data_IF_006951985128
#
_entry.id   IF_006951985128
#
_cell.length_a   1.000
_cell.length_b   1.000
_cell.length_c   1.000
_cell.angle_alpha   90.00
_cell.angle_beta   90.00
_cell.angle_gamma   90.00
#
_symmetry.space_group_name_H-M   'P 1'
#
loop_
_entity.id
_entity.type
_entity.pdbx_description
1 polymer ?
#
# COMPACT_ATOMS: atom_id res chain seq x y z
N UNK A 1 -37.38 31.49 -17.83
CA UNK A 1 -38.73 32.45 -17.72
C UNK A 1 -39.84 31.62 -16.35
N UNK A 2 -40.58 32.03 -15.77
CA UNK A 2 -41.77 31.06 -15.31
C UNK A 2 -42.40 30.46 -16.85
N UNK A 3 -42.64 29.47 -17.08
CA UNK A 3 -43.55 28.07 -17.39
C UNK A 3 -44.99 29.31 -17.95
N UNK A 4 -45.01 29.16 -19.16
CA UNK A 4 -46.39 30.12 -20.04
C UNK A 4 -47.16 29.14 -19.64
N UNK A 5 -48.75 28.72 -19.87
CA UNK A 5 -49.71 28.25 -19.86
C UNK A 5 -50.93 28.85 -20.73
N UNK A 6 -50.94 28.28 -21.79
CA UNK A 6 -52.09 28.45 -22.66
C UNK A 6 -53.48 28.25 -22.03
N UNK A 7 -54.15 29.25 -21.96
CA UNK A 7 -55.92 29.16 -21.18
C UNK A 7 -56.86 28.98 -22.17
N UNK A 8 -57.29 27.67 -22.00
CA UNK A 8 -58.27 27.23 -22.99
C UNK A 8 -59.67 27.31 -22.91
N UNK A 9 -59.86 28.40 -21.87
CA UNK A 9 -61.49 28.86 -21.86
C UNK A 9 -61.20 28.07 -20.45
N UNK A 10 -62.76 28.07 -19.68
CA UNK A 10 -63.33 27.16 -18.34
C UNK A 10 -64.09 26.18 -18.94
N UNK A 11 -64.55 25.67 -20.17
CA UNK A 11 -65.72 25.38 -20.93
C UNK A 11 -65.26 25.82 -22.41
N UNK A 12 -65.70 24.77 -23.02
CA UNK A 12 -65.92 24.38 -24.52
C UNK A 12 -66.78 25.53 -25.48
N UNK A 13 -65.40 26.88 -26.31
CA UNK A 13 -66.23 27.70 -26.97
C UNK A 13 -66.66 28.70 -26.16
N UNK A 14 -66.40 29.08 -24.96
CA UNK A 14 -67.12 29.54 -23.82
C UNK A 14 -66.27 31.50 -23.62
N UNK A 15 -65.33 31.08 -24.64
CA UNK A 15 -64.59 32.87 -24.56
C UNK A 15 -63.94 33.36 -24.46
N UNK A 16 -64.20 32.33 -22.43
CA UNK A 16 -62.57 33.23 -21.21
C UNK A 16 -61.52 32.16 -21.16
N UNK A 17 -60.91 31.69 -23.08
CA UNK A 17 -59.50 31.52 -23.10
C UNK A 17 -58.52 32.70 -23.76
N UNK A 18 -57.46 32.46 -23.47
CA UNK A 18 -56.15 33.33 -24.39
C UNK A 18 -56.96 33.47 -25.75
N UNK A 19 -56.63 34.90 -26.23
CA UNK A 19 -56.66 34.87 -27.80
C UNK A 19 -55.61 34.18 -28.35
N UNK A 20 -55.56 34.04 -29.68
CA UNK A 20 -54.50 33.55 -30.57
C UNK A 20 -52.96 33.94 -30.76
N UNK A 21 -53.35 35.35 -30.00
CA UNK A 21 -52.24 35.89 -29.69
C UNK A 21 -51.35 35.90 -28.70
N UNK A 22 -52.28 35.96 -27.65
CA UNK A 22 -51.50 35.49 -26.27
C UNK A 22 -51.11 34.41 -26.43
N UNK A 23 -52.04 33.28 -27.13
CA UNK A 23 -51.35 31.60 -27.09
C UNK A 23 -50.12 32.28 -27.65
N UNK A 24 -49.98 32.54 -28.95
CA UNK A 24 -48.39 32.44 -30.12
C UNK A 24 -47.44 33.45 -29.40
N UNK A 25 -47.84 34.17 -28.46
CA UNK A 25 -46.81 34.82 -27.33
C UNK A 25 -46.26 33.81 -26.63
N UNK A 26 -47.31 32.91 -25.82
CA UNK A 26 -46.66 32.28 -24.71
C UNK A 26 -46.34 30.60 -25.36
N UNK A 27 -46.49 30.63 -26.52
CA UNK A 27 -45.76 29.57 -27.23
C UNK A 27 -44.34 29.94 -27.49
N UNK A 28 -44.25 31.11 -28.42
CA UNK A 28 -42.85 31.70 -28.37
C UNK A 28 -42.01 31.76 -27.56
N UNK A 29 -42.81 32.43 -26.39
CA UNK A 29 -41.74 32.49 -25.13
C UNK A 29 -41.16 31.65 -24.35
N UNK A 30 -42.09 30.32 -24.38
CA UNK A 30 -41.64 28.64 -23.57
C UNK A 30 -40.55 28.20 -24.71
N UNK A 31 -41.06 28.58 -26.31
CA UNK A 31 -39.61 28.00 -26.66
C UNK A 31 -38.33 28.34 -26.82
N UNK A 32 -38.26 30.05 -26.98
CA UNK A 32 -36.92 30.68 -26.86
C UNK A 32 -36.72 30.39 -25.79
N UNK A 33 -37.15 30.22 -23.91
CA UNK A 33 -36.09 29.59 -23.22
C UNK A 33 -36.17 28.23 -23.51
N UNK A 34 -36.67 27.00 -24.01
CA UNK A 34 -35.86 25.81 -24.56
C UNK A 34 -34.84 26.17 -25.54
N UNK A 35 -35.03 26.51 -26.41
CA UNK A 35 -33.80 27.13 -27.16
C UNK A 35 -31.97 27.90 -26.97
N UNK A 36 -33.01 28.45 -25.69
CA UNK A 36 -31.60 29.15 -25.32
C UNK A 36 -30.60 28.53 -24.60
N UNK A 37 -31.75 27.43 -23.70
CA UNK A 37 -31.62 26.33 -22.71
C UNK A 37 -30.18 25.16 -23.47
N UNK A 38 -31.17 24.78 -24.55
CA UNK A 38 -30.95 23.72 -24.48
C UNK A 38 -30.08 23.94 -26.30
N UNK A 39 -30.08 24.92 -26.51
CA UNK A 39 -28.85 25.62 -27.75
C UNK A 39 -28.17 26.18 -27.41
N UNK A 40 -27.16 26.76 -28.46
CA UNK A 40 -26.37 27.97 -28.66
C UNK A 40 -26.39 29.40 -28.02
N UNK A 41 -27.70 29.56 -29.02
CA UNK A 41 -28.23 31.47 -29.43
C UNK A 41 -29.45 31.36 -29.44
N UNK A 42 -30.14 30.40 -28.92
CA UNK A 42 -31.74 31.09 -28.74
C UNK A 42 -32.59 30.40 -30.06
N UNK A 43 -32.04 30.17 -30.92
CA UNK A 43 -32.24 30.15 -32.55
C UNK A 43 -32.23 28.52 -32.92
N UNK A 44 -31.18 27.97 -32.44
CA UNK A 44 -30.68 26.38 -32.94
C UNK A 44 -30.94 25.51 -31.75
N UNK A 45 -31.11 24.50 -31.46
CA UNK A 45 -30.44 23.51 -30.66
C UNK A 45 -29.24 23.34 -30.48
N UNK A 46 -28.73 22.90 -30.22
CA UNK A 46 -27.05 22.15 -29.67
C UNK A 46 -26.86 21.11 -30.11
N UNK A 47 -25.98 21.36 -31.50
CA UNK A 47 -25.14 20.40 -32.14
C UNK A 47 -23.91 19.43 -31.34
N UNK A 48 -23.72 19.63 -30.66
CA UNK A 48 -22.07 19.22 -30.01
C UNK A 48 -22.52 18.59 -28.96
N UNK A 49 -24.14 18.98 -28.13
CA UNK A 49 -24.36 17.91 -27.18
C UNK A 49 -25.90 17.53 -27.02
N UNK A 50 -26.21 16.19 -27.61
CA UNK A 50 -27.51 16.15 -27.54
C UNK A 50 -27.90 14.90 -26.48
N UNK A 51 -29.28 15.30 -26.15
CA UNK A 51 -30.01 14.25 -25.08
C UNK A 51 -30.67 13.17 -26.07
N UNK A 52 -30.35 11.75 -25.80
CA UNK A 52 -30.82 10.83 -26.37
C UNK A 52 -31.48 9.85 -25.44
N UNK A 53 -32.39 8.93 -25.40
CA UNK A 53 -33.00 7.34 -24.97
C UNK A 53 -32.30 7.12 -23.83
N UNK A 54 -30.88 7.19 -23.73
CA UNK A 54 -29.93 6.39 -23.25
C UNK A 54 -28.64 6.65 -22.47
N UNK A 55 -28.16 7.95 -23.37
CA UNK A 55 -26.68 8.61 -23.20
C UNK A 55 -27.15 10.33 -23.71
N UNK A 56 -26.49 10.51 -23.10
CA UNK A 56 -25.76 12.18 -23.46
C UNK A 56 -24.64 11.96 -24.33
N UNK A 57 -24.58 12.70 -25.36
CA UNK A 57 -23.78 12.28 -27.23
C UNK A 57 -22.95 13.85 -26.68
N UNK A 58 -21.61 13.04 -27.20
CA UNK A 58 -20.82 14.46 -27.53
C UNK A 58 -19.84 14.41 -29.13
N UNK A 59 -20.61 15.25 -29.32
CA UNK A 59 -20.33 14.89 -30.96
C UNK A 59 -18.58 15.44 -31.11
N UNK A 60 -18.54 16.15 -30.39
CA UNK A 60 -16.96 17.17 -30.29
C UNK A 60 -16.99 18.26 -31.56
N UNK A 61 -16.10 19.06 -31.60
CA UNK A 61 -15.28 20.06 -32.57
C UNK A 61 -15.57 19.58 -33.45
N UNK A 62 -15.90 18.11 -34.07
CA UNK A 62 -16.20 18.24 -35.53
C UNK A 62 -17.56 17.36 -35.73
N UNK A 63 -17.99 17.39 -36.56
CA UNK A 63 -19.26 16.64 -36.92
C UNK A 63 -18.76 15.60 -38.05
N UNK A 64 -18.77 14.36 -37.28
CA UNK A 64 -17.90 13.39 -37.80
C UNK A 64 -18.50 11.82 -37.33
N UNK A 65 -18.57 10.81 -37.58
CA UNK A 65 -18.83 9.77 -37.16
C UNK A 65 -18.44 8.55 -35.85
N UNK A 66 -17.82 10.28 -34.70
CA UNK A 66 -17.23 9.68 -33.82
C UNK A 66 -17.48 10.17 -32.59
N UNK A 67 -18.63 9.71 -32.11
CA UNK A 67 -18.98 10.26 -30.32
C UNK A 67 -18.66 9.38 -29.26
N UNK A 68 -18.60 10.25 -28.27
CA UNK A 68 -18.06 9.90 -27.02
C UNK A 68 -19.84 10.10 -26.24
N UNK A 69 -20.24 8.77 -25.81
CA UNK A 69 -21.40 8.96 -25.18
C UNK A 69 -21.06 8.64 -23.40
N UNK A 70 -21.87 9.17 -22.65
CA UNK A 70 -22.38 9.75 -21.29
C UNK A 70 -23.58 8.43 -20.85
N UNK A 71 -22.86 7.22 -20.59
CA UNK A 71 -24.45 6.49 -20.64
C UNK A 71 -23.99 5.27 -18.84
N UNK A 72 -25.32 5.20 -18.49
CA UNK A 72 -25.80 4.62 -17.86
C UNK A 72 -25.40 2.82 -18.32
N UNK A 73 -24.89 2.14 -17.43
CA UNK A 73 -25.62 0.88 -17.61
C UNK A 73 -26.17 0.54 -16.81
N UNK A 74 -27.33 -1.14 -16.96
CA UNK A 74 -28.33 -1.07 -16.05
C UNK A 74 -27.97 -1.14 -14.46
N UNK A 75 -28.86 -0.41 -13.78
CA UNK A 75 -28.60 -0.05 -12.56
C UNK A 75 -29.08 -1.34 -11.53
N UNK A 76 -28.53 -2.42 -10.70
CA UNK A 76 -29.37 -2.68 -9.64
C UNK A 76 -30.00 -2.15 -8.70
N UNK A 77 -29.89 -0.40 -8.27
CA UNK A 77 -30.52 0.07 -7.17
C UNK A 77 -30.27 1.54 -8.03
N UNK A 78 -30.80 2.47 -7.07
CA UNK A 78 -30.64 3.77 -7.70
C UNK A 78 -29.15 3.88 -7.64
N UNK A 79 -28.25 4.67 -8.31
CA UNK A 79 -27.03 5.29 -8.41
C UNK A 79 -27.18 6.85 -8.16
N UNK A 80 -26.06 7.59 -7.75
CA UNK A 80 -26.06 8.84 -7.85
C UNK A 80 -24.13 8.72 -8.56
N UNK A 81 -23.87 9.36 -9.39
CA UNK A 81 -22.43 9.84 -9.66
C UNK A 81 -22.24 11.30 -9.94
N UNK A 82 -21.14 11.40 -8.70
CA UNK A 82 -20.80 12.52 -8.36
C UNK A 82 -19.26 13.01 -9.94
N UNK A 83 -19.35 14.28 -10.49
CA UNK A 83 -18.49 14.84 -11.17
C UNK A 83 -17.56 15.70 -10.05
N UNK A 84 -16.30 15.25 -9.91
CA UNK A 84 -15.42 15.73 -9.17
C UNK A 84 -15.42 17.16 -9.49
N UNK A 85 -15.07 17.98 -8.36
CA UNK A 85 -15.42 19.58 -8.01
C UNK A 85 -14.16 20.46 -8.02
N UNK A 86 -13.35 20.01 -9.29
CA UNK A 86 -12.04 20.36 -9.67
C UNK A 86 -12.24 19.98 -11.33
N UNK A 87 -11.15 20.48 -11.93
CA UNK A 87 -10.55 20.69 -13.64
C UNK A 87 -9.73 19.47 -13.64
N UNK A 88 -9.84 18.95 -14.71
CA UNK A 88 -9.41 18.20 -15.39
C UNK A 88 -9.54 17.53 -16.17
N UNK A 89 -9.29 15.94 -16.31
CA UNK A 89 -9.94 14.61 -17.13
C UNK A 89 -10.49 13.55 -16.25
N UNK A 90 -11.60 13.16 -16.45
CA UNK A 90 -11.95 11.59 -16.04
C UNK A 90 -11.44 10.69 -16.18
N UNK A 91 -10.95 9.76 -15.22
CA UNK A 91 -10.44 8.61 -15.43
C UNK A 91 -10.93 7.48 -16.17
N UNK A 92 -10.51 6.58 -17.08
CA UNK A 92 -11.08 5.44 -18.02
C UNK A 92 -10.67 4.61 -17.79
N UNK A 93 -11.30 3.05 -17.43
CA UNK A 93 -10.60 1.89 -16.68
C UNK A 93 -10.15 1.13 -17.70
N UNK A 94 -9.78 1.54 -19.84
CA UNK A 94 -9.11 0.77 -20.66
C UNK A 94 -8.48 1.91 -21.18
N UNK A 95 -8.41 2.79 -20.92
CA UNK A 95 -7.01 3.83 -21.75
C UNK A 95 -6.23 3.82 -20.63
N UNK A 96 -4.81 3.80 -21.15
CA UNK A 96 -3.59 4.36 -20.51
C UNK A 96 -3.88 6.02 -19.95
N UNK A 97 -3.58 6.15 -18.87
CA UNK A 97 -3.76 7.51 -18.21
C UNK A 97 -2.68 7.73 -17.00
N UNK A 98 -2.61 8.95 -17.46
CA UNK A 98 -0.91 9.55 -15.72
C UNK A 98 -2.04 9.76 -14.93
N UNK A 99 -2.27 9.43 -13.61
CA UNK A 99 -2.68 10.46 -12.54
C UNK A 99 -1.44 11.00 -11.64
N UNK A 100 -1.57 12.15 -11.29
CA UNK A 100 -0.91 12.91 -10.75
C UNK A 100 -1.85 13.86 -9.65
N UNK A 101 -1.25 14.13 -8.94
CA UNK A 101 -1.60 14.58 -7.46
C UNK A 101 -2.54 14.13 -6.55
N UNK A 102 -2.68 12.58 -6.83
CA UNK A 102 -3.96 11.54 -6.17
C UNK A 102 -3.29 10.90 -5.03
N UNK A 103 -4.10 10.75 -4.06
CA UNK A 103 -3.89 9.92 -2.77
C UNK A 103 -4.69 8.92 -3.01
N UNK A 104 -4.04 7.81 -2.64
CA UNK A 104 -4.87 6.46 -2.91
C UNK A 104 -4.82 5.72 -1.45
N UNK A 105 -5.67 5.97 -0.65
CA UNK A 105 -6.18 5.60 0.71
C UNK A 105 -5.64 3.92 0.62
N UNK A 106 -6.07 3.28 -0.41
CA UNK A 106 -6.38 2.09 -0.39
C UNK A 106 -6.52 1.30 -1.36
N UNK A 107 -5.24 0.95 -1.84
CA UNK A 107 -4.97 0.76 -3.69
C UNK A 107 -4.93 -0.64 -3.27
N UNK A 108 -5.78 -1.84 -4.06
CA UNK A 108 -5.31 -3.47 -4.23
C UNK A 108 -4.58 -2.68 -5.90
N UNK A 109 -3.18 -3.02 -5.69
CA UNK A 109 -2.37 -2.81 -7.22
C UNK A 109 -2.35 -4.81 -7.34
N UNK A 110 -2.92 -4.98 -8.65
CA UNK A 110 -3.24 -6.59 -9.01
C UNK A 110 -2.25 -7.54 -9.37
N UNK A 111 -0.84 -7.30 -9.84
CA UNK A 111 -0.04 -7.97 -10.43
C UNK A 111 1.39 -7.12 -10.28
N UNK A 112 1.70 -5.77 -10.75
CA UNK A 112 2.99 -5.30 -10.34
C UNK A 112 2.86 -4.18 -10.19
N UNK A 113 4.03 -3.56 -9.12
CA UNK A 113 4.12 -2.37 -9.79
C UNK A 113 5.53 -2.07 -10.92
N UNK A 114 5.49 -1.42 -12.17
CA UNK A 114 6.45 -1.74 -13.47
C UNK A 114 7.15 -0.36 -13.19
N UNK A 115 8.18 -0.54 -14.03
CA UNK A 115 9.47 0.80 -14.13
C UNK A 115 8.65 1.61 -15.83
N UNK A 116 9.16 2.65 -15.79
CA UNK A 116 8.87 3.32 -16.72
C UNK A 116 8.94 2.75 -18.12
N UNK A 117 9.50 1.86 -18.31
CA UNK A 117 9.99 0.57 -19.85
C UNK A 117 9.23 -0.23 -19.59
N UNK A 118 7.74 -0.16 -18.79
CA UNK A 118 7.24 -1.28 -18.47
C UNK A 118 7.39 -2.77 -18.01
N UNK A 119 8.75 -2.61 -16.90
CA UNK A 119 9.65 -3.62 -16.58
C UNK A 119 8.58 -4.26 -15.42
N UNK A 120 8.65 -5.06 -14.74
CA UNK A 120 8.24 -5.45 -13.40
C UNK A 120 9.31 -5.03 -12.46
N UNK A 121 9.46 -3.80 -11.29
CA UNK A 121 10.13 -3.55 -10.48
C UNK A 121 9.48 -4.42 -8.95
N UNK A 122 8.52 -4.57 -8.89
CA UNK A 122 7.87 -5.65 -7.79
C UNK A 122 7.03 -6.22 -8.17
N UNK A 123 6.91 -7.53 -7.86
CA UNK A 123 5.43 -8.44 -8.33
C UNK A 123 5.08 -8.63 -7.21
N UNK A 124 3.56 -8.61 -7.24
CA UNK A 124 2.88 -9.07 -6.19
C UNK A 124 1.51 -10.05 -6.73
N UNK A 125 2.04 -11.30 -5.70
CA UNK A 125 1.21 -12.55 -6.23
C UNK A 125 0.31 -12.99 -4.77
N UNK A 126 -1.33 -12.97 -5.39
CA UNK A 126 -1.86 -13.38 -4.40
C UNK A 126 -1.99 -14.92 -3.71
N UNK A 127 -2.17 -14.78 -2.49
CA UNK A 127 -1.81 -16.38 -1.55
C UNK A 127 -3.48 -16.26 -1.30
N UNK A 128 -4.27 -17.59 -1.82
CA UNK A 128 -5.19 -18.37 -0.80
C UNK A 128 -5.52 -17.35 0.79
N UNK A 129 -6.62 -16.81 0.93
CA UNK A 129 -6.33 -16.78 2.61
C UNK A 129 -5.61 -16.30 3.22
N UNK A 130 -4.39 -15.33 2.48
CA UNK A 130 -3.18 -14.57 3.17
C UNK A 130 -3.87 -13.97 4.52
N UNK A 131 -2.87 -14.00 5.58
CA UNK A 131 -3.29 -13.32 7.10
C UNK A 131 -1.51 -12.98 7.55
N UNK A 132 -0.59 -13.23 6.82
CA UNK A 132 0.47 -12.47 7.10
C UNK A 132 1.15 -11.97 5.74
N UNK A 133 1.90 -10.56 5.98
CA UNK A 133 2.04 -9.49 5.26
C UNK A 133 3.57 -9.02 5.66
N UNK A 134 3.96 -7.82 4.78
CA UNK A 134 5.11 -7.07 4.82
C UNK A 134 4.10 -6.01 4.96
N UNK A 135 4.69 -5.09 6.72
CA UNK A 135 4.59 -3.77 6.73
C UNK A 135 5.66 -2.53 6.03
N UNK A 136 5.64 -1.93 5.54
CA UNK A 136 6.40 -0.75 4.86
C UNK A 136 6.47 0.42 5.91
N UNK A 137 7.00 0.91 7.24
CA UNK A 137 7.25 2.42 7.77
C UNK A 137 8.06 3.28 7.80
N UNK A 138 7.88 4.44 7.37
CA UNK A 138 8.63 5.65 7.62
C UNK A 138 9.36 5.88 9.16
N UNK A 139 10.41 5.72 9.15
CA UNK A 139 11.18 6.09 10.43
C UNK A 139 11.03 7.75 10.71
N UNK A 140 10.78 8.40 11.84
CA UNK A 140 10.95 9.73 12.84
C UNK A 140 12.64 10.04 12.75
N UNK A 141 12.86 11.97 12.40
CA UNK A 141 13.51 12.31 13.01
C UNK A 141 14.87 11.62 12.60
N UNK A 142 15.54 10.63 13.66
CA UNK A 142 17.47 10.04 13.39
C UNK A 142 16.61 8.61 12.96
N UNK A 143 15.32 7.64 13.09
CA UNK A 143 15.50 6.56 12.91
C UNK A 143 15.32 6.27 11.43
N UNK A 144 15.86 5.07 10.48
CA UNK A 144 15.75 5.02 9.10
C UNK A 144 14.43 4.26 9.29
N UNK A 145 13.51 3.88 7.66
CA UNK A 145 12.76 3.49 7.38
C UNK A 145 12.46 1.67 7.96
N UNK A 146 11.75 1.11 8.38
CA UNK A 146 11.34 -0.36 8.13
C UNK A 146 10.83 -1.30 7.58
N UNK A 147 11.28 -2.69 7.64
CA UNK A 147 10.53 -3.45 6.75
C UNK A 147 10.45 -4.98 7.93
N UNK A 148 9.49 -4.86 8.11
CA UNK A 148 8.59 -6.04 8.80
C UNK A 148 7.86 -6.61 8.57
N UNK A 149 7.54 -8.13 9.40
CA UNK A 149 5.99 -9.03 9.05
C UNK A 149 5.51 -8.51 9.61
N UNK A 150 4.04 -8.77 9.64
CA UNK A 150 2.99 -8.68 10.01
C UNK A 150 1.93 -9.53 10.09
N UNK A 151 1.06 -10.01 10.70
CA UNK A 151 -0.21 -10.33 10.52
C UNK A 151 -0.63 -11.00 11.95
N UNK A 152 -1.61 -12.37 11.86
CA UNK A 152 -2.45 -12.92 12.81
C UNK A 152 -1.64 -14.47 13.68
N UNK A 153 -0.11 -14.35 13.22
CA UNK A 153 0.85 -15.43 13.85
C UNK A 153 1.66 -14.28 14.93
N UNK A 154 2.43 -15.22 16.09
CA UNK A 154 2.87 -14.80 17.01
C UNK A 154 4.32 -13.89 16.88
N UNK A 155 4.67 -15.47 16.10
CA UNK A 155 6.56 -15.01 15.38
C UNK A 155 6.57 -15.34 13.92
N UNK A 156 7.18 -14.53 12.93
CA UNK A 156 7.05 -14.46 11.75
C UNK A 156 8.37 -13.92 11.40
N UNK A 157 9.00 -14.97 10.67
CA UNK A 157 10.23 -14.89 9.57
C UNK A 157 9.89 -13.49 8.75
N UNK A 158 11.13 -12.55 8.20
CA UNK A 158 11.10 -12.05 6.81
C UNK A 158 12.26 -13.13 6.14
N UNK A 159 11.71 -13.82 5.06
CA UNK A 159 12.54 -14.75 4.16
C UNK A 159 13.23 -14.03 2.65
N UNK A 160 13.98 -13.92 2.69
CA UNK A 160 15.07 -13.01 1.97
C UNK A 160 15.50 -14.25 0.60
N UNK A 161 15.05 -14.16 -0.42
CA UNK A 161 15.28 -15.69 -1.31
C UNK A 161 16.06 -14.79 -2.52
N UNK A 162 17.08 -15.43 -2.93
CA UNK A 162 18.29 -14.78 -4.18
C UNK A 162 17.59 -16.12 -5.16
N UNK A 163 17.51 -15.84 -6.23
CA UNK A 163 17.38 -16.91 -7.14
C UNK A 163 18.72 -17.18 -8.08
N UNK A 164 18.32 -18.67 -7.93
CA UNK A 164 19.71 -19.56 -8.53
C UNK A 164 20.90 -19.32 -7.35
N UNK A 165 22.55 -18.85 -8.33
CA UNK A 165 22.72 -18.47 -7.36
C UNK A 165 23.39 -16.86 -6.58
N UNK A 166 22.42 -16.43 -6.94
CA UNK A 166 22.59 -14.81 -6.22
C UNK A 166 22.50 -15.57 -4.45
N UNK A 167 23.08 -13.75 -4.27
CA UNK A 167 22.54 -13.55 -2.86
C UNK A 167 22.47 -12.64 -2.11
N UNK A 168 21.99 -12.16 -0.71
CA UNK A 168 21.48 -10.88 -0.31
C UNK A 168 22.95 -10.11 -0.41
N UNK A 169 22.98 -8.87 -0.87
CA UNK A 169 24.13 -8.13 -0.73
C UNK A 169 23.75 -6.95 0.18
N UNK A 170 24.93 -6.51 1.42
CA UNK A 170 24.27 -5.53 2.34
C UNK A 170 25.92 -4.86 2.48
N UNK A 171 25.74 -3.56 1.63
CA UNK A 171 26.55 -2.43 2.11
C UNK A 171 27.33 -2.43 3.29
N UNK A 172 26.49 -2.71 4.19
CA UNK A 172 26.38 -2.49 5.69
C UNK A 172 25.73 -3.24 6.63
N UNK A 173 26.27 -4.36 7.08
CA UNK A 173 25.08 -5.09 8.06
C UNK A 173 25.58 -4.70 9.78
N UNK A 174 24.47 -4.24 10.89
CA UNK A 174 24.83 -4.16 11.52
C UNK A 174 23.07 -4.97 12.33
N UNK A 175 23.55 -6.02 13.65
CA UNK A 175 22.83 -6.62 14.31
C UNK A 175 22.26 -6.02 15.44
N UNK A 176 20.92 -5.72 16.12
CA UNK A 176 20.44 -5.83 16.90
C UNK A 176 20.97 -6.24 17.96
N UNK A 177 21.62 -5.43 19.16
CA UNK A 177 22.80 -5.87 20.12
C UNK A 177 21.99 -5.78 21.53
N UNK A 178 22.30 -6.90 22.55
CA UNK A 178 21.86 -6.95 23.84
C UNK A 178 23.42 -6.64 24.71
N UNK A 179 23.26 -5.84 25.89
CA UNK A 179 24.14 -5.43 27.21
C UNK A 179 23.76 -6.55 27.99
N UNK A 180 24.95 -7.24 28.54
CA UNK A 180 24.57 -7.76 29.85
C UNK A 180 25.77 -7.73 30.72
N UNK A 181 24.88 -7.18 32.02
CA UNK A 181 26.14 -6.74 32.85
C UNK A 181 25.70 -7.76 34.03
N UNK A 182 24.94 -8.10 34.21
CA UNK A 182 24.56 -9.00 35.41
C UNK A 182 24.21 -10.36 35.32
N UNK A 183 24.07 -11.30 35.61
CA UNK A 183 24.28 -12.88 35.60
C UNK A 183 22.43 -12.72 35.05
N UNK A 184 22.33 -13.79 33.91
CA UNK A 184 20.76 -13.98 33.25
C UNK A 184 20.90 -14.55 32.24
N UNK A 185 19.78 -14.52 31.12
CA UNK A 185 19.55 -15.16 30.00
C UNK A 185 19.83 -14.28 28.96
N UNK A 186 20.62 -14.67 27.63
CA UNK A 186 21.19 -13.90 26.70
C UNK A 186 19.21 -13.62 25.76
N UNK A 187 19.74 -12.59 25.04
CA UNK A 187 18.28 -12.19 25.00
C UNK A 187 17.83 -12.81 23.71
N UNK A 188 16.67 -13.35 23.73
CA UNK A 188 16.06 -13.75 22.72
C UNK A 188 15.66 -13.15 21.07
N UNK A 189 15.64 -11.65 21.31
CA UNK A 189 15.36 -10.53 20.03
C UNK A 189 16.90 -10.41 19.86
N UNK A 190 17.88 -9.92 20.20
CA UNK A 190 19.01 -9.81 19.76
C UNK A 190 20.12 -10.84 19.06
N UNK A 191 20.52 -10.57 18.06
CA UNK A 191 21.34 -11.65 17.50
C UNK A 191 23.07 -11.33 17.99
N UNK A 192 23.25 -10.23 18.72
CA UNK A 192 24.68 -9.32 18.87
C UNK A 192 24.49 -9.25 20.81
N UNK A 193 25.24 -10.16 21.31
CA UNK A 193 24.90 -10.09 23.18
C UNK A 193 26.46 -9.58 23.07
N UNK A 194 26.78 -8.57 24.10
CA UNK A 194 27.78 -8.18 24.99
C UNK A 194 27.85 -8.02 26.60
N UNK A 195 28.83 -8.67 26.42
CA UNK A 195 29.25 -9.00 28.42
C UNK A 195 29.91 -7.57 28.90
N UNK A 196 29.41 -7.16 30.09
CA UNK A 196 30.57 -6.14 30.59
C UNK A 196 30.44 -6.33 32.14
N UNK A 197 30.54 -7.46 32.99
CA UNK A 197 30.77 -7.59 34.25
C UNK A 197 32.39 -7.64 34.69
N UNK A 198 32.39 -7.32 35.90
CA UNK A 198 34.07 -6.83 36.19
C UNK A 198 34.42 -7.99 36.73
N UNK A 199 33.45 -9.05 37.36
CA UNK A 199 33.78 -10.53 37.97
C UNK A 199 32.92 -11.17 36.96
N UNK A 200 33.25 -12.81 37.08
CA UNK A 200 32.69 -13.75 36.45
C UNK A 200 30.99 -13.55 36.28
N UNK A 201 30.62 -13.53 34.73
CA UNK A 201 29.25 -13.50 34.17
C UNK A 201 28.72 -14.94 33.97
N UNK A 202 27.70 -15.09 34.45
CA UNK A 202 26.62 -16.36 34.10
C UNK A 202 25.73 -15.69 33.43
N UNK A 203 26.16 -16.59 32.04
CA UNK A 203 25.07 -16.56 30.71
C UNK A 203 24.31 -17.76 30.68
N UNK A 204 23.02 -17.44 30.13
CA UNK A 204 21.99 -18.67 30.08
C UNK A 204 21.64 -18.45 28.64
N UNK A 205 22.09 -19.26 27.61
CA UNK A 205 21.54 -19.13 26.21
C UNK A 205 20.58 -20.16 26.24
N UNK A 206 18.57 -19.71 25.66
CA UNK A 206 17.75 -20.23 25.75
C UNK A 206 18.18 -20.91 24.39
N UNK A 207 17.13 -21.92 24.30
CA UNK A 207 16.96 -22.65 22.36
C UNK A 207 16.29 -21.75 21.65
N UNK A 208 17.02 -22.20 20.31
CA UNK A 208 16.95 -21.19 19.21
C UNK A 208 15.31 -21.25 18.93
N UNK A 209 14.33 -20.69 18.26
CA UNK A 209 13.03 -20.61 17.70
C UNK A 209 13.11 -20.47 16.23
N UNK A 210 14.04 -20.56 15.66
CA UNK A 210 14.84 -20.62 14.16
C UNK A 210 15.84 -21.98 13.56
N UNK A 211 15.62 -22.45 12.95
CA UNK A 211 16.66 -22.88 12.41
C UNK A 211 17.42 -22.29 11.85
N UNK A 212 18.67 -22.19 12.07
CA UNK A 212 19.95 -21.29 11.78
C UNK A 212 19.98 -19.98 12.66
N UNK A 213 19.18 -19.65 13.39
CA UNK A 213 19.40 -18.76 14.42
C UNK A 213 21.01 -18.52 14.93
N UNK A 214 21.16 -17.28 14.78
CA UNK A 214 22.40 -16.89 14.84
C UNK A 214 22.97 -15.89 16.34
N UNK A 215 23.61 -16.27 16.86
CA UNK A 215 24.06 -15.68 17.61
C UNK A 215 25.60 -15.39 18.04
N UNK A 216 26.25 -14.04 18.16
CA UNK A 216 27.24 -13.57 18.24
C UNK A 216 27.58 -13.13 19.43
N UNK A 217 28.53 -13.19 20.53
CA UNK A 217 28.98 -13.09 21.47
C UNK A 217 30.67 -12.43 21.66
N UNK A 218 30.10 -11.26 22.54
CA UNK A 218 31.78 -10.75 23.05
C UNK A 218 31.83 -10.37 24.36
N UNK A 219 32.54 -10.25 25.33
CA UNK A 219 32.95 -10.34 26.52
C UNK A 219 33.93 -9.03 26.63
N UNK A 220 33.98 -7.71 26.76
CA UNK A 220 34.35 -6.84 27.19
C UNK A 220 34.73 -6.75 28.79
N UNK A 221 34.23 -7.09 29.61
CA UNK A 221 34.33 -7.32 31.19
C UNK A 221 35.08 -7.88 31.53
N UNK A 222 35.96 -7.41 32.78
CA UNK A 222 37.25 -8.14 33.28
C UNK A 222 37.01 -9.89 34.09
N UNK A 223 35.59 -9.84 34.06
CA UNK A 223 34.92 -11.32 34.44
C UNK A 223 34.96 -12.07 33.14
N UNK A 224 35.28 -13.94 33.37
CA UNK A 224 35.07 -14.58 32.36
C UNK A 224 33.34 -14.70 32.22
N UNK A 225 33.00 -14.88 31.26
CA UNK A 225 31.39 -15.18 30.64
C UNK A 225 31.31 -16.53 30.67
N UNK A 226 30.81 -16.97 31.43
CA UNK A 226 30.62 -18.53 30.89
C UNK A 226 28.97 -18.51 30.35
N UNK A 227 28.76 -18.90 29.47
CA UNK A 227 27.57 -19.00 28.55
C UNK A 227 27.23 -20.81 28.73
N UNK A 228 25.88 -20.71 28.90
CA UNK A 228 25.34 -22.29 29.70
C UNK A 228 24.19 -22.61 28.92
N UNK A 229 24.38 -22.58 27.20
CA UNK A 229 23.12 -23.31 26.35
C UNK A 229 22.24 -24.08 27.25
N UNK A 230 21.07 -23.79 26.75
CA UNK A 230 19.75 -25.06 27.73
C UNK A 230 20.03 -26.43 26.65
N UNK A 231 20.28 -26.44 25.31
CA UNK A 231 20.94 -27.71 24.63
C UNK A 231 21.95 -27.16 23.64
N UNK A 232 22.85 -28.16 23.93
CA UNK A 232 24.53 -27.86 23.37
C UNK A 232 25.06 -28.93 23.04
N UNK A 233 25.39 -28.81 21.97
CA UNK A 233 26.37 -29.75 20.98
C UNK A 233 27.84 -30.26 21.50
N UNK A 234 28.28 -29.42 22.27
CA UNK A 234 29.73 -29.53 22.20
C UNK A 234 29.91 -29.76 24.07
N UNK A 235 28.83 -29.79 24.84
CA UNK A 235 29.25 -30.04 25.81
C UNK A 235 28.06 -29.35 26.74
N UNK A 236 28.44 -28.90 27.65
CA UNK A 236 27.19 -28.00 28.65
C UNK A 236 27.44 -26.46 29.04
N UNK A 237 28.42 -26.15 28.81
CA UNK A 237 29.17 -24.45 28.75
C UNK A 237 30.33 -24.41 27.97
N UNK A 238 30.53 -22.84 27.56
CA UNK A 238 31.92 -22.48 27.22
C UNK A 238 31.97 -20.82 27.70
N UNK A 239 33.33 -20.95 28.06
CA UNK A 239 33.68 -19.23 28.33
C UNK A 239 34.41 -18.60 27.65
N UNK A 240 33.92 -17.36 27.41
CA UNK A 240 35.36 -16.15 26.65
C UNK A 240 35.80 -15.31 28.26
N UNK A 241 37.27 -14.85 27.78
CA UNK A 241 37.96 -14.63 28.87
C UNK A 241 37.59 -13.07 28.24
N UNK A 242 38.01 -11.83 28.35
CA UNK A 242 38.11 -10.37 28.54
C UNK A 242 38.09 -10.44 27.63
N UNK A 243 37.41 -9.46 26.31
CA UNK A 243 38.28 -9.16 24.83
C UNK A 243 37.57 -10.34 23.95
N UNK A 244 37.54 -11.70 24.69
CA UNK A 244 36.92 -12.92 23.56
C UNK A 244 35.49 -12.61 23.03
N UNK A 245 35.70 -13.38 21.69
CA UNK A 245 34.29 -13.63 20.82
C UNK A 245 33.72 -14.66 20.81
N UNK A 246 32.88 -15.16 20.37
CA UNK A 246 32.36 -16.43 19.50
C UNK A 246 30.94 -16.16 19.10
N UNK A 247 31.04 -17.35 18.31
CA UNK A 247 29.46 -17.52 17.20
C UNK A 247 29.25 -18.57 17.54
N UNK A 248 27.60 -18.64 17.63
CA UNK A 248 26.59 -20.06 18.13
C UNK A 248 25.50 -19.93 16.91
N UNK A 249 25.45 -21.13 16.56
CA UNK A 249 24.13 -21.57 15.72
C UNK A 249 23.34 -22.36 16.26
N UNK A 250 22.11 -22.40 15.77
CA UNK A 250 20.98 -23.22 15.86
C UNK A 250 20.60 -24.21 15.14
N UNK A 251 20.89 -25.30 15.20
CA UNK A 251 20.31 -26.47 14.18
C UNK A 251 18.71 -27.22 14.60
N UNK A 252 18.09 -26.52 15.40
CA UNK A 252 16.57 -26.89 15.56
C UNK A 252 16.30 -27.91 16.86
N UNK A 253 17.68 -28.72 17.38
CA UNK A 253 17.74 -28.83 18.68
C UNK A 253 18.83 -28.86 19.42
N UNK A 254 19.97 -28.53 19.23
CA UNK A 254 21.16 -28.04 19.68
C UNK A 254 22.14 -27.12 19.61
N UNK A 255 22.53 -25.85 20.08
CA UNK A 255 23.43 -24.87 19.63
C UNK A 255 25.26 -25.49 19.39
N UNK A 256 25.32 -24.93 18.29
CA UNK A 256 26.72 -25.15 18.25
C UNK A 256 27.48 -24.07 18.18
N UNK A 257 28.67 -24.20 18.86
CA UNK A 257 29.75 -23.10 18.66
C UNK A 257 30.73 -23.65 17.41
N UNK A 258 30.58 -22.05 16.79
CA UNK A 258 30.90 -22.56 15.03
C UNK A 258 31.86 -21.32 14.60
N UNK A 259 32.85 -20.75 15.61
CA UNK A 259 33.83 -20.09 15.55
C UNK A 259 34.34 -19.10 16.92
N UNK A 260 35.32 -19.35 17.43
CA UNK A 260 36.13 -18.99 18.12
C UNK A 260 37.20 -17.69 18.09
N UNK A 261 37.89 -17.12 18.71
CA UNK A 261 39.10 -16.24 18.89
C UNK A 261 40.30 -17.16 19.53
N UNK A 262 39.91 -17.91 20.27
CA UNK A 262 40.95 -19.32 20.47
C UNK A 262 42.17 -19.63 19.91
N UNK A 263 42.35 -19.56 18.74
CA UNK A 263 43.27 -19.77 17.94
C UNK A 263 43.85 -18.28 17.06
N UNK A 264 43.48 -17.27 17.37
CA UNK A 264 44.22 -16.23 16.45
C UNK A 264 44.81 -15.17 17.57
N UNK A 265 46.27 -15.72 17.32
CA UNK A 265 47.30 -14.24 18.39
C UNK A 265 46.86 -13.39 17.65
N UNK A 266 46.32 -12.58 18.53
CA UNK A 266 45.96 -10.70 18.10
C UNK A 266 47.57 -9.93 18.87
N UNK A 267 47.99 -9.35 18.20
CA UNK A 267 49.67 -8.53 17.78
C UNK A 267 49.24 -7.06 18.27
#
# INVERSE_FOLDING_TARGET
MAKQVIGIGSSANDGSGDTLRQAGTKINANFTEIYTALGADGSNLSTEVTIQDSAVVFEGGNADAHETFLRATEPTADRMVYLPNDDGTLLLDSAVQTITNKTLTSPKIGTSINDTNGNELIKLTATGSAVNEITLANGASTNGPTISATGSATNLNINLDAKGTGSVELNKAAFTSSLITANGNASTAATYIIGNKGSALAVGLLDGTTVGEYKIFTNKGAGAMTVTPTNFAQGTSFALAQFDGCTCIWDGTNWYLVGNQGEVTLA
#
